data_IF_640453438615
#
_entry.id   IF_640453438615
#
_cell.length_a   1.000
_cell.length_b   1.000
_cell.length_c   1.000
_cell.angle_alpha   90.00
_cell.angle_beta   90.00
_cell.angle_gamma   90.00
#
_symmetry.space_group_name_H-M   'P 1'
#
loop_
_entity.id
_entity.type
_entity.pdbx_description
1 polymer ?
#
# COMPACT_ATOMS: atom_id res chain seq x y z
N UNK A 1 15.86 4.09 -11.09
CA UNK A 1 14.89 3.78 -11.79
C UNK A 1 13.51 3.57 -11.06
N UNK A 2 12.24 3.95 -11.29
CA UNK A 2 11.31 3.46 -10.67
C UNK A 2 10.40 2.44 -10.85
N UNK A 3 9.88 1.56 -10.19
CA UNK A 3 8.90 0.40 -10.92
C UNK A 3 7.42 0.72 -10.34
N UNK A 4 7.38 1.34 -10.00
CA UNK A 4 6.00 2.00 -9.96
C UNK A 4 5.48 3.60 -9.54
N UNK A 5 4.47 3.73 -10.96
CA UNK A 5 4.47 5.32 -10.81
C UNK A 5 2.84 5.60 -10.64
N UNK A 6 2.90 6.71 -9.49
CA UNK A 6 1.55 7.27 -9.51
C UNK A 6 1.08 7.80 -10.84
N UNK A 7 -0.33 7.64 -11.67
CA UNK A 7 -1.19 8.36 -12.77
C UNK A 7 -1.92 8.39 -12.21
N UNK A 8 -2.67 9.30 -13.38
CA UNK A 8 -4.46 9.63 -12.71
C UNK A 8 -5.27 8.93 -12.54
N UNK A 9 -5.40 7.80 -13.42
CA UNK A 9 -5.93 6.65 -13.17
C UNK A 9 -6.14 5.75 -11.63
N UNK A 10 -5.05 6.14 -10.87
CA UNK A 10 -4.98 5.51 -9.79
C UNK A 10 -5.73 6.62 -8.57
N UNK A 11 -6.55 7.53 -9.69
CA UNK A 11 -7.22 8.48 -8.28
C UNK A 11 -8.19 8.28 -8.00
N UNK A 12 -8.96 7.92 -6.44
CA UNK A 12 -10.27 7.88 -6.28
C UNK A 12 -11.24 8.45 -5.83
N UNK A 13 -10.23 10.16 -6.28
CA UNK A 13 -10.95 11.28 -5.89
C UNK A 13 -11.41 11.41 -4.67
N UNK A 14 -10.68 11.68 -3.79
CA UNK A 14 -10.30 11.59 -2.21
C UNK A 14 -8.71 12.25 -2.14
N UNK A 15 -9.10 13.62 -1.98
CA UNK A 15 -7.35 14.11 -1.77
C UNK A 15 -6.14 13.25 -0.76
N UNK A 16 -6.81 13.17 0.57
CA UNK A 16 -6.25 12.27 1.55
C UNK A 16 -5.64 10.95 1.32
N UNK A 17 -6.62 10.08 0.46
CA UNK A 17 -6.15 9.12 -0.32
C UNK A 17 -5.42 8.88 -1.01
N UNK A 18 -5.40 9.67 -1.95
CA UNK A 18 -4.40 9.91 -3.13
C UNK A 18 -3.36 10.27 -3.09
N UNK A 19 -3.25 10.98 -1.74
CA UNK A 19 -1.95 11.68 -1.15
C UNK A 19 -1.21 10.40 -0.85
N UNK A 20 -2.21 9.24 -0.26
CA UNK A 20 -1.82 8.23 1.04
C UNK A 20 -0.69 7.00 -0.19
N UNK A 21 -1.68 6.90 -1.45
CA UNK A 21 -1.90 5.92 -2.58
C UNK A 21 -0.08 6.65 -2.84
N UNK A 22 -0.20 7.59 -3.04
CA UNK A 22 1.20 8.47 -3.99
C UNK A 22 2.56 7.79 -2.86
N UNK A 23 2.37 8.03 -1.79
CA UNK A 23 3.02 8.12 -0.67
C UNK A 23 3.79 6.70 -0.53
N UNK A 24 2.77 5.52 -0.83
CA UNK A 24 3.16 4.16 -1.11
C UNK A 24 3.66 3.49 -2.63
N UNK A 25 3.70 4.41 -3.42
CA UNK A 25 4.41 3.90 -4.61
C UNK A 25 5.91 4.82 -4.41
N UNK A 26 5.56 5.82 -3.65
CA UNK A 26 7.24 6.15 -3.33
C UNK A 26 7.79 5.79 -2.63
N UNK A 27 7.24 4.97 -1.51
CA UNK A 27 7.69 3.56 -0.88
C UNK A 27 8.32 2.34 -1.67
N UNK A 28 7.67 1.97 -1.87
CA UNK A 28 7.87 0.68 -2.94
C UNK A 28 9.16 1.44 -4.00
N UNK A 29 9.20 2.41 -4.58
CA UNK A 29 10.40 3.19 -5.52
C UNK A 29 11.88 3.23 -4.26
N UNK A 30 11.76 4.08 -3.07
CA UNK A 30 12.76 3.57 -2.41
C UNK A 30 13.30 2.43 -2.30
N UNK A 31 12.32 1.52 -1.76
CA UNK A 31 13.18 0.38 -1.42
C UNK A 31 13.72 -0.80 -2.46
N UNK A 32 12.81 -0.33 -3.89
CA UNK A 32 13.59 -0.89 -5.09
C UNK A 32 14.86 -0.24 -5.41
N UNK A 33 14.83 1.36 -5.38
CA UNK A 33 16.26 2.08 -5.16
C UNK A 33 17.24 1.13 -4.20
N UNK A 34 16.69 0.98 -3.04
CA UNK A 34 17.94 0.89 -2.16
C UNK A 34 18.49 -0.77 -2.62
N UNK A 35 17.78 -1.69 -2.72
CA UNK A 35 17.83 -2.86 -3.17
C UNK A 35 18.92 -2.71 -4.19
N UNK A 36 18.83 -2.34 -5.35
CA UNK A 36 19.38 -1.96 -6.73
C UNK A 36 21.05 -1.38 -6.20
N UNK A 37 20.92 -0.64 -5.70
CA UNK A 37 21.82 -0.16 -5.16
C UNK A 37 23.04 -0.70 -4.23
N UNK A 38 21.94 -1.94 -3.69
CA UNK A 38 23.27 -2.96 -2.58
C UNK A 38 23.16 -1.76 -1.49
N UNK A 39 22.63 -1.51 -1.03
CA UNK A 39 21.95 -0.83 0.49
C UNK A 39 21.95 -1.70 1.47
N UNK A 40 22.43 -1.05 2.64
CA UNK A 40 23.12 -2.59 4.02
C UNK A 40 21.48 -2.57 4.38
N UNK A 41 21.61 -3.82 5.19
CA UNK A 41 20.13 -4.67 5.71
C UNK A 41 19.64 -3.47 6.43
N UNK A 42 20.38 -2.86 7.64
CA UNK A 42 19.66 -1.43 8.40
C UNK A 42 18.85 -0.59 7.89
N UNK A 43 19.04 -0.25 6.45
CA UNK A 43 18.32 0.90 5.38
C UNK A 43 17.17 0.07 4.49
N UNK A 44 16.64 -1.23 4.73
CA UNK A 44 16.25 -1.95 3.97
C UNK A 44 15.33 -2.29 5.19
N UNK A 45 15.74 -2.50 6.07
CA UNK A 45 14.83 -2.76 7.25
C UNK A 45 14.08 -1.41 7.64
N UNK A 46 14.67 -0.48 7.68
CA UNK A 46 13.73 0.80 7.86
C UNK A 46 12.54 1.10 7.13
N UNK A 47 13.23 0.86 5.48
CA UNK A 47 12.31 1.25 4.36
C UNK A 47 11.13 0.13 4.87
N UNK A 48 11.54 -0.76 4.92
CA UNK A 48 9.95 -2.31 4.94
C UNK A 48 9.38 -1.83 5.85
N UNK A 49 9.96 -1.59 7.13
CA UNK A 49 9.26 -0.83 8.41
C UNK A 49 8.47 0.21 7.88
N UNK A 50 8.74 1.15 7.19
CA UNK A 50 8.41 2.54 7.26
C UNK A 50 6.79 1.94 6.17
N UNK A 51 7.24 1.48 5.05
CA UNK A 51 6.10 0.54 4.28
C UNK A 51 4.68 -0.36 5.25
N UNK A 52 5.26 -1.34 6.27
CA UNK A 52 4.24 -1.74 6.88
C UNK A 52 3.68 -1.13 7.63
N UNK A 53 4.23 0.31 8.07
CA UNK A 53 3.65 1.31 8.99
C UNK A 53 2.82 2.01 8.22
N UNK A 54 2.99 2.46 7.39
CA UNK A 54 2.43 3.70 6.27
C UNK A 54 1.16 2.97 5.50
N UNK A 55 1.47 1.70 5.13
CA UNK A 55 0.17 0.83 4.55
C UNK A 55 -1.02 0.70 5.83
N UNK A 56 -0.76 -0.03 6.96
CA UNK A 56 -1.75 0.08 8.41
C UNK A 56 -2.42 1.45 8.42
N UNK A 57 -1.51 2.70 8.70
CA UNK A 57 -2.04 3.82 8.64
C UNK A 57 -3.19 4.18 7.38
N UNK A 58 -2.82 4.28 5.87
CA UNK A 58 -3.06 4.47 4.97
C UNK A 58 -4.64 3.55 5.24
N UNK A 59 -4.44 1.88 5.36
CA UNK A 59 -6.15 0.99 5.59
C UNK A 59 -7.03 1.54 6.52
N UNK A 60 -6.15 2.20 7.81
CA UNK A 60 -7.08 2.60 8.73
C UNK A 60 -7.86 4.02 8.77
N UNK A 61 -7.15 4.47 7.77
CA UNK A 61 -7.66 5.90 7.51
C UNK A 61 -9.07 5.77 6.40
N UNK A 62 -9.01 4.54 5.60
CA UNK A 62 -10.27 4.24 4.75
C UNK A 62 -11.56 3.38 5.41
N UNK A 63 -10.52 2.75 6.51
CA UNK A 63 -11.76 2.28 7.46
C UNK A 63 -12.51 2.88 8.28
N UNK A 64 -12.19 4.30 8.60
CA UNK A 64 -12.57 5.20 9.24
C UNK A 64 -13.80 5.85 8.48
N UNK A 65 -13.78 6.15 7.25
CA UNK A 65 -14.39 6.29 6.26
C UNK A 65 -15.59 5.59 5.82
N UNK A 66 -15.01 3.78 5.90
CA UNK A 66 -15.90 2.48 6.01
C UNK A 66 -16.93 3.04 6.98
N UNK A 67 -16.51 3.29 8.19
CA UNK A 67 -17.30 3.15 9.19
C UNK A 67 -18.13 4.47 9.17
N UNK A 68 -17.74 5.57 8.86
CA UNK A 68 -18.56 6.44 9.32
C UNK A 68 -19.67 6.65 8.42
N UNK A 69 -19.38 6.26 6.68
CA UNK A 69 -20.04 6.53 6.28
C UNK A 69 -21.23 5.39 5.62
N UNK A 70 -20.93 4.04 6.22
CA UNK A 70 -21.20 2.64 6.24
C UNK A 70 -21.26 2.01 4.96
N UNK A 71 -20.20 1.79 4.63
CA UNK A 71 -19.49 1.46 3.20
C UNK A 71 -20.32 -0.12 3.08
N UNK A 72 -21.32 -0.30 2.24
CA UNK A 72 -21.90 -1.73 2.02
C UNK A 72 -20.27 -3.05 2.04
N UNK A 73 -19.64 -2.75 1.29
CA UNK A 73 -18.20 -3.68 0.89
C UNK A 73 -17.41 -3.94 2.27
N UNK A 74 -17.29 -2.84 3.17
CA UNK A 74 -15.97 -2.50 4.00
C UNK A 74 -15.40 -4.30 4.78
N UNK A 75 -16.53 -5.08 4.88
CA UNK A 75 -15.95 -6.37 5.70
C UNK A 75 -15.21 -7.29 4.48
N UNK A 76 -14.92 -7.57 3.36
CA UNK A 76 -14.74 -7.67 2.72
C UNK A 76 -13.17 -6.82 2.09
N UNK A 77 -13.48 -5.83 1.79
CA UNK A 77 -12.32 -4.81 1.81
C UNK A 77 -11.44 -5.25 3.04
N UNK A 78 -11.74 -4.69 3.81
CA UNK A 78 -10.95 -5.16 5.21
C UNK A 78 -9.96 -6.17 4.74
N UNK A 79 -10.50 -7.27 4.70
CA UNK A 79 -9.91 -8.71 4.33
C UNK A 79 -8.52 -8.73 3.58
N UNK A 80 -8.97 -7.97 2.63
CA UNK A 80 -7.92 -7.79 1.13
C UNK A 80 -6.89 -7.20 1.63
N UNK A 81 -7.35 -5.71 3.23
CA UNK A 81 -6.39 -5.44 3.77
C UNK A 81 -5.45 -5.57 4.14
N UNK A 82 -6.31 -6.88 5.46
CA UNK A 82 -5.64 -7.55 6.54
C UNK A 82 -4.56 -8.47 5.53
N UNK A 83 -5.18 -9.28 4.62
CA UNK A 83 -4.29 -10.48 4.17
C UNK A 83 -2.63 -9.43 3.56
N UNK A 84 -2.65 -8.14 2.87
CA UNK A 84 -1.64 -7.07 2.50
C UNK A 84 -0.73 -7.19 3.43
N UNK A 85 -1.24 -6.58 4.90
CA UNK A 85 -0.37 -6.14 5.73
C UNK A 85 0.52 -7.53 6.20
N UNK A 86 -0.47 -8.66 6.35
CA UNK A 86 0.27 -10.04 6.66
C UNK A 86 1.38 -10.52 5.50
N UNK A 87 1.32 -9.59 4.61
CA UNK A 87 2.32 -10.51 3.74
C UNK A 87 3.44 -9.15 3.43
N UNK A 88 3.25 -8.03 3.97
CA UNK A 88 4.44 -7.25 4.12
C UNK A 88 5.08 -7.46 5.58
N UNK A 89 4.66 -7.86 6.28
CA UNK A 89 5.13 -8.57 8.18
C UNK A 89 5.78 -9.59 7.99
N UNK A 90 5.38 -10.50 7.05
CA UNK A 90 6.28 -12.00 6.82
C UNK A 90 7.26 -11.58 5.90
N UNK A 91 7.28 -10.75 4.97
CA UNK A 91 8.47 -10.17 4.34
C UNK A 91 9.68 -9.60 4.84
N UNK A 92 8.95 -8.29 6.37
CA UNK A 92 9.83 -8.24 7.41
C UNK A 92 10.63 -8.84 7.95
N UNK A 93 9.66 -9.97 8.75
CA UNK A 93 10.47 -11.33 9.34
C UNK A 93 11.21 -12.04 8.67
N UNK A 94 10.69 -12.47 7.28
CA UNK A 94 12.44 -13.24 6.43
C UNK A 94 13.36 -12.21 6.19
N UNK A 95 13.18 -10.94 5.92
CA UNK A 95 14.14 -10.18 5.98
C UNK A 95 15.38 -9.89 7.02
N UNK A 96 14.47 -9.99 8.26
CA UNK A 96 15.29 -9.77 9.36
C UNK A 96 16.39 -11.10 9.78
N UNK A 97 15.78 -12.45 9.13
CA UNK A 97 16.76 -13.20 9.91
C UNK A 97 17.44 -13.12 8.55
N UNK A 98 17.04 -13.23 7.00
CA UNK A 98 18.14 -13.54 5.98
C UNK A 98 17.88 -12.43 5.46
N UNK A 99 18.88 -11.17 5.44
CA UNK A 99 18.78 -10.35 4.36
C UNK A 99 18.93 -10.58 2.74
N UNK A 100 18.75 -11.64 2.56
CA UNK A 100 18.81 -12.03 1.25
C UNK A 100 17.29 -12.52 0.77
N UNK A 101 16.69 -12.25 1.65
CA UNK A 101 15.33 -13.18 1.18
C UNK A 101 14.43 -12.37 0.99
N UNK A 102 15.04 -11.13 0.73
CA UNK A 102 13.63 -9.77 -0.22
C UNK A 102 14.16 -10.05 -1.54
N UNK A 103 13.54 -10.68 -2.51
CA UNK A 103 13.17 -11.00 -3.94
C UNK A 103 12.80 -9.93 -4.98
N UNK A 104 13.52 -9.46 -6.00
CA UNK A 104 12.55 -9.10 -6.76
C UNK A 104 11.45 -9.22 -7.57
N UNK A 105 10.72 -10.15 -7.19
CA UNK A 105 9.59 -10.94 -6.93
C UNK A 105 8.32 -10.47 -5.82
N UNK A 106 9.01 -10.32 -4.96
CA UNK A 106 8.62 -9.80 -3.66
C UNK A 106 7.56 -8.66 -3.68
N UNK A 107 8.66 -7.70 -4.64
CA UNK A 107 8.18 -6.22 -4.54
C UNK A 107 7.92 -6.06 -5.72
N UNK A 108 7.87 -6.94 -6.69
CA UNK A 108 6.87 -6.82 -7.97
C UNK A 108 5.06 -7.17 -7.44
N UNK A 109 5.08 -8.41 -6.43
CA UNK A 109 4.02 -8.54 -5.89
C UNK A 109 3.46 -7.35 -5.21
N UNK A 110 4.14 -6.78 -4.23
CA UNK A 110 3.75 -5.89 -3.44
C UNK A 110 3.10 -4.56 -4.12
N UNK A 111 3.87 -4.42 -5.37
CA UNK A 111 3.53 -3.23 -6.64
C UNK A 111 2.58 -3.80 -7.57
N UNK A 112 2.57 -4.72 -7.54
CA UNK A 112 0.99 -5.05 -8.51
C UNK A 112 -0.37 -5.32 -7.72
N UNK A 113 0.13 -5.94 -6.12
CA UNK A 113 -1.17 -5.92 -5.08
C UNK A 113 -1.56 -4.38 -5.23
N UNK A 114 -0.56 -3.76 -4.80
CA UNK A 114 -1.53 -2.11 -4.88
C UNK A 114 -2.20 -1.42 -6.15
N UNK A 115 -1.49 -1.86 -7.07
CA UNK A 115 -1.97 -1.20 -8.46
C UNK A 115 -3.57 -1.78 -8.69
N UNK A 116 -3.73 -2.97 -8.45
CA UNK A 116 -5.00 -4.00 -8.74
C UNK A 116 -6.32 -3.39 -7.54
N UNK A 117 -5.35 -3.48 -6.12
CA UNK A 117 -6.37 -3.01 -4.97
C UNK A 117 -6.70 -1.32 -5.41
N UNK A 118 -5.94 -0.58 -5.63
CA UNK A 118 -6.34 1.03 -5.78
C UNK A 118 -7.45 0.51 -7.50
N UNK A 119 -7.36 0.62 -8.55
CA UNK A 119 -7.97 0.09 -9.72
C UNK A 119 -8.91 -0.24 -9.59
N UNK A 120 -9.02 -1.36 -8.28
CA UNK A 120 -10.63 -2.69 -8.36
C UNK A 120 -11.22 -1.60 -7.35
N UNK A 121 -10.40 -2.16 -6.32
CA UNK A 121 -11.30 -2.33 -4.98
C UNK A 121 -11.75 -0.85 -4.19
N UNK A 122 -10.68 0.26 -4.47
CA UNK A 122 -10.47 1.34 -3.79
C UNK A 122 -11.48 2.29 -4.61
N UNK A 123 -11.66 2.16 -6.41
CA UNK A 123 -12.46 2.31 -6.90
C UNK A 123 -13.39 2.27 -6.86
N UNK A 124 -14.36 0.97 -6.51
CA UNK A 124 -15.64 1.03 -6.27
C UNK A 124 -15.98 1.92 -4.35
N UNK A 125 -15.79 2.68 -3.62
CA UNK A 125 -16.04 3.29 -2.66
C UNK A 125 -15.81 4.82 -3.34
N UNK A 126 -15.63 4.87 -4.61
CA UNK A 126 -15.47 6.19 -5.19
C UNK A 126 -17.09 7.19 -5.19
N UNK A 127 -17.69 6.56 -5.81
CA UNK A 127 -19.41 6.73 -6.10
C UNK A 127 -19.95 6.47 -4.40
N UNK A 128 -19.30 5.82 -3.71
CA UNK A 128 -20.55 6.35 -2.48
C UNK A 128 -19.04 7.13 -1.78
N UNK A 129 -18.22 7.60 -1.42
CA UNK A 129 -17.82 8.73 -0.94
C UNK A 129 -18.29 10.06 -1.62
N UNK A 130 -18.40 10.37 -2.67
CA UNK A 130 -18.59 11.40 -3.12
C UNK A 130 -20.01 11.68 -2.68
N UNK A 131 -21.46 10.89 -2.58
CA UNK A 131 -22.72 10.90 -1.60
C UNK A 131 -22.40 11.31 -0.31
N UNK A 132 -21.12 10.90 0.45
CA UNK A 132 -21.23 11.30 1.68
C UNK A 132 -20.44 12.33 1.66
N UNK A 133 -20.12 13.18 0.97
CA UNK A 133 -19.04 14.02 1.11
C UNK A 133 -17.81 14.00 1.66
N UNK A 134 -17.17 12.94 0.95
CA UNK A 134 -15.70 12.79 2.06
C UNK A 134 -14.94 13.10 0.96
N UNK A 135 -15.31 14.31 0.39
CA UNK A 135 -14.19 14.95 -0.89
C UNK A 135 -13.10 15.77 -0.75
#
# INVERSE_FOLDING_TARGET
MNIAFWKPEYSVSVKSIDADHQKLFDLLNQLFEAMSKGQGKNVLTEIIGELERYTIYHFHREETYFRVTNYPQKDAHIKEHQYFVQKISEMRKQYEKDSSAVSAELLGFLSNWLKEHILVTDKAYQEHFKKHVVV
#
